data_IF_529781643511
#
_entry.id   IF_529781643511
#
_cell.length_a   1.000
_cell.length_b   1.000
_cell.length_c   1.000
_cell.angle_alpha   90.00
_cell.angle_beta   90.00
_cell.angle_gamma   90.00
#
_symmetry.space_group_name_H-M   'P 1'
#
loop_
_entity.id
_entity.type
_entity.pdbx_description
1 polymer ?
#
# COMPACT_ATOMS: atom_id res chain seq x y z
N UNK A 1 6.38 2.36 -54.65
CA UNK A 1 6.73 2.11 -53.43
C UNK A 1 5.84 2.10 -52.06
N UNK A 2 5.64 1.45 -51.66
CA UNK A 2 4.23 1.35 -50.88
C UNK A 2 5.00 1.68 -48.99
N UNK A 3 4.56 2.92 -48.84
CA UNK A 3 4.88 3.49 -47.25
C UNK A 3 4.18 2.29 -46.23
N UNK A 4 4.98 1.80 -45.52
CA UNK A 4 4.78 0.64 -44.39
C UNK A 4 4.26 1.83 -43.20
N UNK A 5 2.83 2.40 -43.42
CA UNK A 5 2.56 2.77 -42.22
C UNK A 5 2.57 1.81 -40.60
N UNK A 6 3.07 2.35 -39.94
CA UNK A 6 3.11 1.78 -38.53
C UNK A 6 1.72 1.88 -37.85
N UNK A 7 0.99 0.56 -37.98
CA UNK A 7 -0.43 0.66 -37.24
C UNK A 7 -0.10 1.02 -35.87
N UNK A 8 -0.40 1.96 -35.04
CA UNK A 8 -0.18 2.04 -33.64
C UNK A 8 -1.60 1.82 -33.36
N UNK A 9 -1.87 0.62 -32.65
CA UNK A 9 -2.85 -0.23 -32.22
C UNK A 9 -3.39 0.84 -31.47
N UNK A 10 -4.77 0.65 -31.99
CA UNK A 10 -5.88 1.55 -31.42
C UNK A 10 -6.31 1.38 -30.00
N UNK A 11 -5.87 2.17 -29.40
CA UNK A 11 -5.96 2.08 -27.99
C UNK A 11 -7.68 2.43 -27.43
N UNK A 12 -8.79 1.95 -28.19
CA UNK A 12 -9.82 2.00 -28.32
C UNK A 12 -10.66 1.04 -28.57
N UNK A 13 -10.22 -0.36 -28.78
CA UNK A 13 -10.94 -1.41 -29.34
C UNK A 13 -11.30 -2.71 -28.55
N UNK A 14 -12.42 -2.11 -28.32
CA UNK A 14 -12.82 -3.79 -27.01
C UNK A 14 -12.81 -4.70 -27.34
N UNK A 15 -12.18 -5.50 -26.77
CA UNK A 15 -11.96 -7.03 -26.93
C UNK A 15 -13.32 -7.53 -26.44
N UNK A 16 -14.15 -8.36 -27.18
CA UNK A 16 -15.65 -8.53 -26.45
C UNK A 16 -14.88 -9.70 -25.01
N UNK A 17 -15.16 -9.46 -23.44
CA UNK A 17 -14.42 -10.03 -22.30
C UNK A 17 -15.31 -11.20 -22.67
N UNK A 18 -14.53 -12.48 -22.40
CA UNK A 18 -14.72 -13.57 -21.97
C UNK A 18 -15.22 -13.70 -20.74
N UNK A 19 -16.77 -14.16 -21.11
CA UNK A 19 -17.61 -14.46 -19.59
C UNK A 19 -17.16 -15.75 -19.00
N UNK A 20 -15.81 -15.56 -18.58
CA UNK A 20 -15.75 -16.83 -17.70
C UNK A 20 -16.68 -17.09 -16.63
N UNK A 21 -18.26 -17.97 -16.76
CA UNK A 21 -18.84 -18.56 -15.60
C UNK A 21 -18.14 -19.19 -15.01
N UNK A 22 -17.71 -18.75 -13.93
CA UNK A 22 -17.39 -19.44 -12.38
C UNK A 22 -18.27 -19.92 -11.66
N UNK A 23 -18.13 -21.93 -11.76
CA UNK A 23 -19.16 -22.55 -10.78
C UNK A 23 -18.95 -22.01 -9.00
N UNK A 24 -17.84 -22.47 -9.16
CA UNK A 24 -17.36 -22.03 -7.35
C UNK A 24 -17.64 -20.75 -6.81
N UNK A 25 -17.63 -20.86 -5.29
CA UNK A 25 -18.31 -20.06 -3.96
C UNK A 25 -17.13 -19.07 -4.20
N UNK A 26 -15.75 -19.92 -4.09
CA UNK A 26 -14.19 -19.18 -4.12
C UNK A 26 -14.21 -18.46 -5.48
N UNK A 27 -14.62 -18.70 -6.82
CA UNK A 27 -14.07 -18.37 -7.84
C UNK A 27 -14.73 -17.17 -7.87
N UNK A 28 -16.02 -17.13 -7.90
CA UNK A 28 -17.36 -15.93 -7.76
C UNK A 28 -16.84 -15.11 -6.46
N UNK A 29 -16.30 -15.56 -5.60
CA UNK A 29 -16.10 -13.90 -4.44
C UNK A 29 -14.58 -13.91 -4.83
N UNK A 30 -13.82 -14.36 -5.46
CA UNK A 30 -12.50 -13.86 -6.40
C UNK A 30 -12.51 -12.95 -7.05
N UNK A 31 -13.63 -12.53 -8.15
CA UNK A 31 -13.93 -11.72 -9.22
C UNK A 31 -14.86 -10.94 -8.06
N UNK A 32 -15.62 -10.90 -7.10
CA UNK A 32 -16.08 -9.81 -6.19
C UNK A 32 -15.63 -9.07 -5.79
N UNK A 33 -14.35 -8.99 -4.98
CA UNK A 33 -13.13 -8.07 -5.26
C UNK A 33 -13.25 -6.96 -6.55
N UNK A 34 -13.62 -5.94 -5.63
CA UNK A 34 -13.70 -4.56 -6.24
C UNK A 34 -13.52 -4.66 -8.05
N UNK A 35 -14.71 -4.55 -8.45
CA UNK A 35 -14.68 -4.94 -10.15
C UNK A 35 -13.82 -3.45 -10.52
N UNK A 36 -12.45 -3.11 -10.77
CA UNK A 36 -11.83 -2.17 -11.36
C UNK A 36 -12.02 -1.88 -12.53
N UNK A 37 -13.28 -2.83 -13.32
CA UNK A 37 -14.39 -2.52 -14.66
C UNK A 37 -15.28 -1.47 -14.13
N UNK A 38 -15.32 -0.75 -13.11
CA UNK A 38 -16.55 0.29 -12.92
C UNK A 38 -16.04 1.58 -13.27
N UNK A 39 -14.40 1.42 -13.69
CA UNK A 39 -14.39 2.83 -14.20
C UNK A 39 -14.76 3.85 -15.15
N UNK A 40 -15.29 3.35 -16.06
CA UNK A 40 -16.07 4.07 -17.24
C UNK A 40 -17.57 4.49 -17.33
N UNK A 41 -18.05 4.71 -16.16
CA UNK A 41 -19.54 4.89 -16.36
C UNK A 41 -20.49 5.49 -15.55
N UNK A 42 -19.59 5.49 -13.64
CA UNK A 42 -20.29 5.98 -12.36
C UNK A 42 -19.20 7.25 -12.42
N UNK A 43 -19.36 8.63 -12.17
CA UNK A 43 -19.00 9.58 -11.74
C UNK A 43 -17.44 9.33 -10.93
N UNK A 44 -16.45 9.89 -11.05
CA UNK A 44 -14.87 9.51 -10.15
C UNK A 44 -15.58 9.31 -8.92
N UNK A 45 -15.85 8.13 -7.85
CA UNK A 45 -16.05 8.04 -6.84
C UNK A 45 -15.10 8.98 -5.71
N UNK A 46 -15.60 10.21 -5.64
CA UNK A 46 -14.42 10.99 -4.72
C UNK A 46 -14.72 10.59 -3.28
N UNK A 47 -13.58 9.98 -2.99
CA UNK A 47 -13.99 9.11 -1.38
C UNK A 47 -13.22 10.69 -0.29
N UNK A 48 -13.99 10.59 0.41
CA UNK A 48 -13.66 11.56 1.63
C UNK A 48 -12.46 11.24 2.13
N UNK A 49 -11.70 12.40 2.18
CA UNK A 49 -10.47 12.90 2.55
C UNK A 49 -9.83 11.88 3.41
N UNK A 50 -10.89 12.35 4.67
CA UNK A 50 -10.90 11.70 5.95
C UNK A 50 -10.48 9.95 5.39
N UNK A 51 -10.94 9.48 4.84
CA UNK A 51 -10.52 7.65 4.46
C UNK A 51 -9.03 7.79 4.33
N UNK A 52 -8.89 8.09 2.99
CA UNK A 52 -7.75 8.74 2.47
C UNK A 52 -6.80 8.93 3.06
N UNK A 53 -7.00 9.37 4.93
CA UNK A 53 -5.84 10.10 6.02
C UNK A 53 -5.51 8.82 6.85
N UNK A 54 -6.58 8.08 7.17
CA UNK A 54 -6.91 7.11 8.06
C UNK A 54 -5.87 5.86 7.69
N UNK A 55 -6.19 5.67 5.96
CA UNK A 55 -5.51 4.20 5.28
C UNK A 55 -4.48 4.80 5.04
N UNK A 56 -4.06 5.98 4.87
CA UNK A 56 -1.86 6.21 4.51
C UNK A 56 -1.51 6.56 6.20
N UNK A 57 -2.11 7.14 7.13
CA UNK A 57 -2.19 7.24 8.43
C UNK A 57 -1.50 6.03 8.87
N UNK A 58 -2.26 4.78 8.81
CA UNK A 58 -2.22 3.69 9.71
C UNK A 58 -0.90 3.15 9.22
N UNK A 59 -0.24 3.45 7.90
CA UNK A 59 0.93 2.98 7.25
C UNK A 59 1.88 3.96 7.78
N UNK A 60 1.70 5.13 7.88
CA UNK A 60 2.75 6.00 8.37
C UNK A 60 3.06 6.21 9.92
N UNK A 61 1.90 5.79 10.86
CA UNK A 61 2.05 5.61 12.26
C UNK A 61 2.39 4.84 12.62
N UNK A 62 3.01 3.33 11.78
CA UNK A 62 3.39 1.91 12.16
C UNK A 62 4.76 2.70 11.42
N UNK A 63 5.16 2.90 10.58
CA UNK A 63 6.79 2.97 10.11
C UNK A 63 7.37 4.26 11.14
N UNK A 64 6.60 5.58 12.25
CA UNK A 64 6.73 6.04 12.89
C UNK A 64 7.45 4.82 14.44
N UNK A 65 6.55 3.99 14.26
CA UNK A 65 6.83 3.18 16.08
C UNK A 65 8.53 2.63 15.96
N UNK A 66 8.97 1.93 15.02
CA UNK A 66 9.88 1.59 14.92
C UNK A 66 10.87 2.32 14.23
N UNK A 67 10.96 3.16 12.82
CA UNK A 67 12.34 4.15 12.41
C UNK A 67 12.86 4.64 13.21
N UNK A 68 12.51 5.58 14.05
CA UNK A 68 12.99 6.07 14.81
C UNK A 68 14.01 5.39 16.01
N UNK A 69 13.80 4.50 16.51
CA UNK A 69 14.63 3.32 17.06
C UNK A 69 15.56 2.71 16.46
N UNK A 70 15.26 2.27 15.08
CA UNK A 70 16.13 1.50 14.46
C UNK A 70 17.47 2.53 14.02
N UNK A 71 16.57 4.25 13.85
CA UNK A 71 17.82 4.94 13.54
C UNK A 71 18.84 5.42 14.61
N UNK A 72 18.06 5.55 15.77
CA UNK A 72 18.72 6.05 16.71
C UNK A 72 20.20 4.71 17.12
N UNK A 73 19.41 3.51 17.06
CA UNK A 73 20.61 2.35 17.15
C UNK A 73 21.40 2.13 16.31
N UNK A 74 21.52 2.75 14.88
CA UNK A 74 22.28 2.78 13.86
C UNK A 74 23.43 3.74 14.04
N UNK A 75 22.81 4.73 14.12
CA UNK A 75 23.56 6.17 14.22
C UNK A 75 23.90 7.40 15.27
N UNK A 76 23.27 6.02 16.63
CA UNK A 76 23.62 7.06 17.58
C UNK A 76 23.20 8.39 17.81
N UNK A 77 23.69 9.19 18.53
CA UNK A 77 23.37 10.73 18.39
C UNK A 77 23.49 11.47 17.45
N UNK A 78 24.00 10.77 16.49
CA UNK A 78 23.51 11.61 14.89
C UNK A 78 22.20 11.48 13.84
N UNK A 79 21.23 10.14 14.69
CA UNK A 79 20.53 10.01 14.24
C UNK A 79 18.79 11.16 13.83
N UNK A 80 19.25 12.04 15.23
CA UNK A 80 18.05 13.26 14.44
C UNK A 80 18.33 13.90 12.90
N UNK A 81 19.73 14.00 13.02
CA UNK A 81 20.39 15.03 12.10
C UNK A 81 19.98 14.40 10.72
N UNK A 82 20.49 13.01 10.83
CA UNK A 82 19.64 12.21 9.43
C UNK A 82 18.58 12.03 9.14
N UNK A 83 17.56 12.16 10.84
CA UNK A 83 16.04 12.50 10.47
C UNK A 83 15.89 13.86 9.50
N UNK A 84 16.24 14.96 10.04
CA UNK A 84 16.48 16.06 9.30
C UNK A 84 16.60 16.32 7.60
N UNK A 85 17.64 15.03 7.84
CA UNK A 85 17.95 15.59 5.78
C UNK A 85 17.26 14.65 5.23
N UNK A 86 16.56 13.20 5.83
CA UNK A 86 15.47 12.49 5.33
C UNK A 86 14.61 13.24 4.98
N UNK A 87 14.34 14.33 6.01
CA UNK A 87 12.69 15.49 5.78
C UNK A 87 12.79 15.92 4.31
N UNK A 88 14.61 17.02 4.87
CA UNK A 88 14.51 17.75 3.72
C UNK A 88 14.51 16.83 2.17
N UNK A 89 14.80 15.89 1.96
CA UNK A 89 15.32 15.64 0.78
C UNK A 89 13.64 14.76 0.14
N UNK A 90 12.96 14.53 1.32
CA UNK A 90 11.26 14.42 1.26
C UNK A 90 10.70 15.54 1.01
N UNK A 91 10.80 16.73 1.28
CA UNK A 91 10.19 17.60 0.94
C UNK A 91 10.33 18.39 -0.05
N UNK A 92 11.92 18.17 -0.83
CA UNK A 92 12.84 19.00 -2.03
C UNK A 92 12.62 18.01 -2.93
N UNK A 93 12.90 16.82 -3.46
CA UNK A 93 13.16 15.62 -4.27
C UNK A 93 11.56 15.04 -4.55
N UNK A 94 11.06 14.14 -2.95
CA UNK A 94 10.10 13.48 -3.18
C UNK A 94 8.93 14.17 -3.69
N UNK A 95 8.37 14.83 -3.30
CA UNK A 95 7.11 15.67 -2.53
C UNK A 95 6.73 16.48 -4.49
N UNK A 96 7.84 17.26 -4.65
CA UNK A 96 7.32 17.76 -5.99
C UNK A 96 7.04 16.58 -6.91
N UNK A 97 8.13 15.46 -7.30
CA UNK A 97 7.84 14.76 -7.90
C UNK A 97 6.33 14.02 -8.00
N UNK A 98 5.96 13.47 -6.23
CA UNK A 98 5.22 12.79 -6.68
C UNK A 98 3.83 14.18 -6.77
N UNK A 99 4.21 15.57 -6.08
CA UNK A 99 3.13 16.15 -6.83
C UNK A 99 2.59 16.28 -8.32
N UNK A 100 3.75 16.43 -9.20
CA UNK A 100 3.54 15.93 -10.64
C UNK A 100 2.78 14.69 -10.89
N UNK A 101 3.50 13.91 -10.92
CA UNK A 101 2.79 12.62 -11.04
C UNK A 101 1.42 12.48 -10.64
N UNK A 102 0.90 12.43 -9.20
CA UNK A 102 -0.34 13.22 -9.04
C UNK A 102 -1.28 14.01 -10.17
N UNK A 103 -0.77 15.00 -10.78
CA UNK A 103 -1.30 16.21 -11.77
C UNK A 103 -1.55 15.25 -13.33
N UNK A 104 -0.27 14.57 -13.36
CA UNK A 104 -0.65 13.89 -14.83
C UNK A 104 -1.28 12.34 -14.65
N UNK A 105 -1.33 11.77 -13.54
CA UNK A 105 -2.32 10.36 -13.83
C UNK A 105 -3.65 10.79 -13.17
N UNK A 106 -4.41 11.16 -14.10
CA UNK A 106 -5.46 12.07 -14.28
C UNK A 106 -6.79 10.42 -14.20
N UNK A 107 -6.72 9.35 -14.04
CA UNK A 107 -7.49 8.34 -14.35
C UNK A 107 -7.27 6.70 -13.49
N UNK A 108 -6.64 7.63 -12.09
CA UNK A 108 -6.19 6.34 -11.75
C UNK A 108 -5.53 4.91 -11.93
N UNK A 109 -4.80 5.53 -12.75
CA UNK A 109 -3.97 4.10 -13.94
C UNK A 109 -2.61 4.01 -12.73
N UNK A 110 -2.48 4.68 -12.01
CA UNK A 110 -1.10 4.64 -10.98
C UNK A 110 0.13 4.78 -11.75
N UNK A 111 1.14 4.98 -10.87
CA UNK A 111 2.33 5.85 -11.38
C UNK A 111 3.16 4.45 -12.34
N UNK A 112 3.29 3.20 -12.47
CA UNK A 112 3.33 1.99 -12.72
C UNK A 112 2.73 2.05 -14.64
N UNK A 113 1.38 2.12 -14.54
CA UNK A 113 0.69 2.25 -16.08
C UNK A 113 1.54 3.82 -16.64
N UNK A 114 1.53 4.86 -16.27
CA UNK A 114 2.25 6.20 -16.62
C UNK A 114 3.66 6.08 -17.13
N UNK A 115 4.48 5.19 -16.31
CA UNK A 115 5.44 4.39 -16.67
C UNK A 115 5.68 3.45 -17.96
N UNK A 116 5.10 2.39 -17.97
CA UNK A 116 4.94 1.74 -19.24
C UNK A 116 4.61 2.38 -20.42
N UNK A 117 4.03 3.12 -20.57
CA UNK A 117 3.73 3.95 -21.62
C UNK A 117 4.79 5.08 -22.05
N UNK A 118 5.41 5.09 -20.99
CA UNK A 118 6.61 6.37 -21.80
C UNK A 118 7.93 5.59 -22.24
N UNK A 119 7.91 4.08 -22.70
CA UNK A 119 9.14 3.12 -22.77
C UNK A 119 8.22 2.54 -23.35
N UNK A 120 8.92 2.28 -24.85
CA UNK A 120 8.38 1.61 -25.64
C UNK A 120 9.19 -0.23 -25.75
N UNK A 121 8.43 -1.01 -26.25
CA UNK A 121 8.58 -2.20 -25.87
C UNK A 121 9.22 -3.13 -24.82
N UNK A 122 9.89 -4.18 -24.98
CA UNK A 122 10.14 -5.08 -23.80
C UNK A 122 10.86 -4.43 -22.31
N UNK A 123 11.40 -3.33 -22.76
CA UNK A 123 11.87 -2.48 -21.65
C UNK A 123 10.82 -1.85 -21.26
N UNK A 124 9.94 -0.89 -21.32
CA UNK A 124 8.78 -0.99 -20.44
C UNK A 124 8.32 -2.28 -19.19
N UNK A 125 7.90 -3.21 -20.00
CA UNK A 125 7.61 -4.70 -18.96
C UNK A 125 8.45 -4.94 -18.13
N UNK A 126 9.86 -4.94 -18.80
CA UNK A 126 11.11 -5.55 -17.46
C UNK A 126 11.15 -4.14 -16.41
N UNK A 127 10.84 -3.00 -16.38
CA UNK A 127 10.88 -1.71 -15.52
C UNK A 127 9.69 -2.35 -14.53
N UNK A 128 8.18 -2.27 -15.38
CA UNK A 128 6.91 -2.72 -14.83
C UNK A 128 7.31 -3.61 -13.80
N UNK A 129 7.55 -5.05 -14.28
CA UNK A 129 8.29 -6.04 -13.26
C UNK A 129 8.98 -6.28 -12.47
N UNK A 130 10.15 -4.92 -12.41
CA UNK A 130 11.14 -4.39 -11.01
C UNK A 130 10.46 -4.05 -10.37
N UNK A 131 9.87 -2.95 -10.49
CA UNK A 131 8.88 -1.97 -10.09
C UNK A 131 7.55 -2.85 -9.12
N UNK A 132 7.40 -3.89 -9.76
CA UNK A 132 6.11 -4.63 -8.95
C UNK A 132 6.67 -5.55 -8.29
N UNK A 133 8.23 -6.12 -8.70
CA UNK A 133 8.70 -6.83 -7.34
C UNK A 133 9.57 -5.83 -6.48
N UNK A 134 10.05 -4.83 -6.35
CA UNK A 134 10.05 -4.29 -5.30
C UNK A 134 9.25 -3.38 -4.73
N UNK A 135 7.93 -3.10 -5.19
CA UNK A 135 6.67 -2.57 -3.87
C UNK A 135 6.16 -4.36 -3.63
N UNK A 136 6.20 -5.35 -4.36
CA UNK A 136 5.97 -6.75 -3.11
C UNK A 136 6.81 -7.15 -1.98
N UNK A 137 8.18 -7.06 -2.52
CA UNK A 137 9.08 -6.07 -1.29
C UNK A 137 8.59 -5.43 -0.14
N UNK A 138 9.08 -4.71 -0.90
CA UNK A 138 8.70 -3.11 0.40
C UNK A 138 6.98 -3.65 1.23
N UNK A 139 6.07 -3.66 0.25
CA UNK A 139 4.72 -4.50 1.20
C UNK A 139 4.83 -5.45 2.55
N UNK A 140 5.71 -6.70 1.77
CA UNK A 140 5.85 -7.82 3.13
C UNK A 140 7.02 -7.33 4.29
N UNK A 141 7.91 -6.71 4.13
CA UNK A 141 8.63 -5.49 4.61
C UNK A 141 8.46 -5.19 5.52
N UNK A 142 7.72 -4.04 5.25
CA UNK A 142 6.51 -3.14 5.92
C UNK A 142 5.68 -3.74 6.64
N UNK A 143 4.84 -4.71 6.26
CA UNK A 143 3.72 -5.32 7.21
C UNK A 143 5.16 -6.27 8.34
N UNK A 144 5.92 -6.95 8.38
CA UNK A 144 6.62 -7.72 8.96
C UNK A 144 6.94 -6.75 9.89
N UNK A 145 7.82 -5.91 9.17
CA UNK A 145 8.43 -5.12 10.32
C UNK A 145 7.46 -4.46 11.29
N UNK A 146 6.09 -4.02 11.30
CA UNK A 146 4.94 -3.43 11.51
C UNK A 146 4.11 -4.46 12.29
N UNK A 147 3.97 -5.54 12.41
CA UNK A 147 3.57 -6.87 13.13
C UNK A 147 4.45 -7.16 14.34
N UNK A 148 5.86 -6.98 14.01
CA UNK A 148 6.72 -7.68 14.66
C UNK A 148 7.18 -6.61 15.83
N UNK A 149 6.91 -5.37 15.87
CA UNK A 149 6.81 -4.19 16.80
C UNK A 149 5.24 -4.28 17.53
N UNK A 150 4.23 -4.56 16.90
CA UNK A 150 2.76 -4.84 17.58
C UNK A 150 3.13 -5.93 18.78
N UNK A 151 3.35 -7.09 18.01
CA UNK A 151 3.64 -7.89 18.72
C UNK A 151 4.39 -7.70 20.15
N UNK A 152 6.27 -7.41 20.11
CA UNK A 152 6.96 -6.71 21.12
C UNK A 152 6.20 -5.71 21.82
N UNK A 153 5.39 -5.14 21.66
CA UNK A 153 4.36 -4.46 22.47
C UNK A 153 3.15 -4.95 23.18
N UNK A 154 2.72 -5.84 22.71
CA UNK A 154 1.70 -7.18 23.70
C UNK A 154 2.70 -7.59 24.25
N UNK A 155 3.44 -8.22 24.32
CA UNK A 155 4.07 -9.48 25.04
C UNK A 155 4.57 -8.63 26.09
N UNK A 156 5.44 -7.42 25.91
CA UNK A 156 5.43 -6.46 27.43
C UNK A 156 4.51 -5.77 27.43
N UNK A 157 3.31 -5.94 27.70
CA UNK A 157 2.84 -5.04 28.11
C UNK A 157 1.92 -5.85 29.46
N UNK A 158 2.16 -5.35 30.62
CA UNK A 158 2.41 -5.85 32.05
C UNK A 158 0.85 -6.86 32.07
N UNK A 159 -0.64 -6.63 31.46
CA UNK A 159 -1.59 -7.92 31.38
C UNK A 159 -1.65 -8.42 30.84
N UNK A 160 -0.80 -8.67 29.57
CA UNK A 160 -0.76 -9.76 28.60
C UNK A 160 0.64 -10.78 29.06
N UNK A 161 1.62 -10.22 29.56
CA UNK A 161 2.66 -10.30 29.72
C UNK A 161 2.49 -11.87 30.52
N UNK A 162 1.61 -12.50 31.12
CA UNK A 162 1.92 -13.92 31.97
C UNK A 162 1.17 -14.67 30.74
N UNK A 163 0.50 -14.76 29.65
CA UNK A 163 0.16 -15.49 28.70
C UNK A 163 1.02 -15.47 27.53
N UNK A 164 2.23 -14.72 26.90
CA UNK A 164 2.25 -14.68 25.87
C UNK A 164 3.80 -14.33 25.65
N UNK A 165 4.36 -14.76 26.91
CA UNK A 165 5.68 -14.37 27.20
C UNK A 165 6.60 -15.22 26.06
N UNK A 166 6.01 -16.69 26.14
CA UNK A 166 7.07 -17.58 25.32
C UNK A 166 7.05 -17.50 23.93
N UNK A 167 6.11 -16.70 22.72
CA UNK A 167 5.00 -17.00 22.01
C UNK A 167 5.18 -16.23 21.00
N UNK A 168 6.47 -15.25 20.85
CA UNK A 168 6.58 -13.98 20.25
C UNK A 168 6.24 -14.28 18.31
N UNK A 169 6.56 -15.29 17.86
CA UNK A 169 6.33 -15.83 16.61
C UNK A 169 4.64 -15.90 16.32
N UNK A 170 4.06 -16.79 17.47
CA UNK A 170 2.94 -17.44 16.94
C UNK A 170 2.09 -15.75 17.23
N UNK A 171 2.63 -14.82 18.10
CA UNK A 171 1.60 -13.48 17.71
C UNK A 171 1.68 -12.73 16.76
N UNK A 172 2.91 -12.35 16.58
CA UNK A 172 3.10 -12.07 15.14
C UNK A 172 2.25 -12.38 14.05
N UNK A 173 2.64 -14.00 13.96
CA UNK A 173 1.56 -14.55 12.79
C UNK A 173 0.33 -14.64 12.77
N UNK A 174 -0.43 -14.62 14.30
CA UNK A 174 -1.59 -14.56 14.36
C UNK A 174 -2.18 -13.20 14.16
N UNK A 175 -1.34 -12.02 14.50
CA UNK A 175 -2.14 -10.30 13.85
C UNK A 175 -1.77 -10.60 12.30
N UNK A 176 -0.87 -10.74 12.05
CA UNK A 176 -1.00 -11.30 10.22
C UNK A 176 -2.05 -11.70 9.94
N UNK A 177 -2.76 -12.96 10.24
CA UNK A 177 -3.76 -13.47 9.73
C UNK A 177 -4.85 -12.63 10.43
N UNK A 178 -4.87 -12.48 11.62
CA UNK A 178 -6.33 -11.52 11.28
C UNK A 178 -6.45 -10.25 10.53
N UNK A 179 -5.43 -9.45 10.55
CA UNK A 179 -4.90 -8.63 9.29
C UNK A 179 -5.44 -8.99 8.16
N UNK A 180 -4.64 -10.01 7.58
CA UNK A 180 -5.43 -10.91 6.15
C UNK A 180 -6.76 -10.99 6.38
N UNK A 181 -7.11 -11.46 7.33
CA UNK A 181 -8.77 -11.82 7.54
C UNK A 181 -9.55 -10.60 7.35
N UNK A 182 -9.10 -9.68 7.78
CA UNK A 182 -9.96 -8.04 7.92
C UNK A 182 -9.60 -7.90 6.02
N UNK A 183 -8.69 -7.77 5.45
CA UNK A 183 -8.41 -6.93 4.24
C UNK A 183 -9.46 -8.10 3.56
N UNK A 184 -9.40 -9.40 3.34
CA UNK A 184 -10.17 -10.26 2.74
C UNK A 184 -11.48 -10.10 2.85
N UNK A 185 -12.16 -9.39 4.00
CA UNK A 185 -13.73 -9.49 4.11
C UNK A 185 -13.74 -7.87 3.38
N UNK A 186 -13.12 -7.03 3.72
CA UNK A 186 -13.37 -5.72 3.21
C UNK A 186 -12.36 -4.45 3.32
N UNK A 187 -12.26 -3.57 2.21
CA UNK A 187 -11.62 -1.93 2.54
C UNK A 187 -11.69 -1.14 3.24
N UNK A 188 -13.27 -1.26 3.50
CA UNK A 188 -14.17 -0.42 3.98
C UNK A 188 -13.89 -1.28 5.73
N UNK A 189 -14.06 -2.24 6.11
CA UNK A 189 -14.03 -2.45 6.85
C UNK A 189 -12.40 -2.37 7.92
N UNK A 190 -11.38 -2.53 6.94
CA UNK A 190 -9.92 -1.85 7.25
C UNK A 190 -9.96 -0.36 8.10
N UNK A 191 -10.37 0.13 6.93
CA UNK A 191 -10.49 1.80 7.33
C UNK A 191 -11.66 1.68 8.63
N UNK A 192 -12.33 1.27 8.80
CA UNK A 192 -13.44 1.60 10.17
C UNK A 192 -12.33 1.22 11.25
N UNK A 193 -11.79 0.24 11.29
CA UNK A 193 -10.46 -0.29 12.00
C UNK A 193 -9.56 0.19 12.77
N UNK A 194 -8.95 1.21 11.24
CA UNK A 194 -8.02 2.19 11.51
C UNK A 194 -8.25 2.95 12.29
N UNK A 195 -9.04 3.71 11.62
CA UNK A 195 -10.23 4.57 12.48
C UNK A 195 -10.23 4.41 14.37
N UNK A 196 -10.87 3.23 14.20
CA UNK A 196 -10.99 2.64 15.59
C UNK A 196 -9.70 2.90 16.43
N UNK A 197 -8.49 2.39 16.15
CA UNK A 197 -7.74 2.21 16.83
C UNK A 197 -6.91 3.27 16.70
N UNK A 198 -6.97 4.41 16.32
CA UNK A 198 -5.80 5.54 15.57
C UNK A 198 -6.78 6.72 16.50
N UNK A 199 -7.91 7.07 16.52
CA UNK A 199 -8.44 8.01 16.93
C UNK A 199 -8.44 8.01 18.80
N UNK A 200 -8.37 7.43 19.67
CA UNK A 200 -7.84 6.99 20.83
C UNK A 200 -6.89 7.39 20.92
N UNK A 201 -5.81 6.73 20.38
CA UNK A 201 -4.59 7.07 20.60
C UNK A 201 -4.11 8.42 20.35
N UNK A 202 -4.17 9.06 19.32
CA UNK A 202 -4.07 10.28 19.13
C UNK A 202 -5.10 11.25 20.19
N UNK A 203 -6.20 10.98 20.74
CA UNK A 203 -6.62 11.87 21.88
C UNK A 203 -5.94 11.65 22.94
N UNK A 204 -5.60 10.51 23.47
CA UNK A 204 -4.32 9.97 24.73
C UNK A 204 -3.37 11.27 24.63
N UNK A 205 -2.27 11.13 23.47
CA UNK A 205 -1.35 12.07 22.57
C UNK A 205 -0.99 13.57 22.74
N UNK A 206 -2.44 13.79 22.81
CA UNK A 206 -2.87 15.30 22.91
C UNK A 206 -3.08 15.97 24.34
#
# INVERSE_FOLDING_TARGET
MPEHLKERIPFREQLPQPSFGYRSVIGKWLIRGERVDGHRGREVATHPWWKVIWLTGVDYFSTLGYQPGIALLAAGAVAPIATVFLVLVTLFGALPVYAQVARRSYAGQGSIAMLENLLDGWKGKGLVLVLLGFAATDFVITMTLSAADAAKHAIENPFLQPVLREHSILVTLAILAVLAAVFLKGFSEAIGLAAVAAVPYLALNV
#
